data_IF_796116930805
#
_entry.id   IF_796116930805
#
_cell.length_a   1.000
_cell.length_b   1.000
_cell.length_c   1.000
_cell.angle_alpha   90.00
_cell.angle_beta   90.00
_cell.angle_gamma   90.00
#
_symmetry.space_group_name_H-M   'P 1'
#
loop_
_entity.id
_entity.type
_entity.pdbx_description
1 polymer ?
#
# COMPACT_ATOMS: atom_id res chain seq x y z
N UNK A 1 8.97 11.17 65.59
CA UNK A 1 9.31 11.40 64.18
C UNK A 1 9.58 10.41 63.39
N UNK A 2 8.56 9.80 62.57
CA UNK A 2 8.35 9.04 61.08
C UNK A 2 8.71 9.19 60.04
N UNK A 3 9.64 8.68 59.43
CA UNK A 3 10.11 9.16 58.44
C UNK A 3 9.01 8.12 57.15
N UNK A 4 8.56 8.42 56.37
CA UNK A 4 7.67 7.24 55.39
C UNK A 4 8.52 7.74 54.19
N UNK A 5 8.76 6.46 53.86
CA UNK A 5 9.73 6.03 52.56
C UNK A 5 8.52 5.78 51.45
N UNK A 6 9.01 7.05 50.08
CA UNK A 6 7.62 6.63 49.17
C UNK A 6 8.54 5.66 48.37
N UNK A 7 8.14 4.41 48.31
CA UNK A 7 8.36 3.65 47.27
C UNK A 7 7.86 3.66 45.89
N UNK A 8 8.78 4.46 45.06
CA UNK A 8 8.23 4.78 43.48
C UNK A 8 8.34 3.61 43.02
N UNK A 9 7.13 2.67 42.70
CA UNK A 9 6.97 1.48 42.07
C UNK A 9 6.92 1.94 40.49
N UNK A 10 8.51 2.22 39.23
CA UNK A 10 8.30 2.30 38.19
C UNK A 10 7.97 1.14 37.29
N UNK A 11 6.39 1.22 36.65
CA UNK A 11 6.02 0.62 35.55
C UNK A 11 6.95 0.47 34.70
N UNK A 12 7.45 -0.19 34.14
CA UNK A 12 8.21 -0.70 33.13
C UNK A 12 7.52 -1.10 31.60
N UNK A 13 6.88 -0.34 31.06
CA UNK A 13 5.92 -0.46 29.86
C UNK A 13 7.21 -1.32 28.88
N UNK A 14 7.37 -2.57 28.90
CA UNK A 14 7.85 -3.70 27.75
C UNK A 14 6.55 -3.40 26.47
N UNK A 15 7.52 -2.32 26.10
CA UNK A 15 6.11 -2.75 24.17
C UNK A 15 7.19 -3.89 23.82
N UNK A 16 6.17 -4.96 23.70
CA UNK A 16 6.42 -5.81 22.99
C UNK A 16 6.17 -5.75 21.41
N UNK A 17 7.62 -5.62 20.38
CA UNK A 17 7.81 -5.70 19.23
C UNK A 17 7.65 -6.61 19.09
N UNK A 18 6.59 -7.31 18.72
CA UNK A 18 6.69 -8.54 17.87
C UNK A 18 7.51 -8.64 16.81
N UNK A 19 8.49 -9.18 16.55
CA UNK A 19 9.19 -9.03 15.32
C UNK A 19 8.31 -10.49 14.53
N UNK A 20 6.89 -10.01 14.01
CA UNK A 20 6.66 -11.08 12.88
C UNK A 20 7.91 -11.84 12.23
N UNK A 21 8.47 -13.12 12.76
CA UNK A 21 9.54 -14.21 12.11
C UNK A 21 8.32 -15.18 11.30
N UNK A 22 6.92 -14.86 10.96
CA UNK A 22 6.62 -15.89 10.46
C UNK A 22 6.58 -15.21 9.19
N UNK A 23 7.09 -16.16 8.39
CA UNK A 23 7.55 -15.75 6.58
C UNK A 23 5.83 -16.65 6.06
N UNK A 24 4.43 -16.03 6.54
CA UNK A 24 3.31 -17.20 5.59
C UNK A 24 2.64 -15.99 6.04
N UNK A 25 1.64 -15.89 5.33
CA UNK A 25 0.05 -15.75 5.18
C UNK A 25 -0.68 -15.75 6.32
N UNK A 26 -1.20 -14.65 7.05
CA UNK A 26 -2.05 -14.97 8.29
C UNK A 26 -3.10 -15.42 8.29
N UNK A 27 -3.94 -16.13 8.89
CA UNK A 27 -5.51 -16.71 8.83
C UNK A 27 -6.50 -15.62 8.31
N UNK A 28 -6.00 -14.29 9.13
CA UNK A 28 -7.53 -13.19 8.57
C UNK A 28 -6.69 -12.88 7.22
N UNK A 29 -5.43 -12.66 6.52
CA UNK A 29 -5.22 -12.43 4.82
C UNK A 29 -5.59 -13.82 4.31
N UNK A 30 -5.67 -14.91 4.63
CA UNK A 30 -5.77 -16.06 3.46
C UNK A 30 -7.60 -15.93 3.54
N UNK A 31 -8.16 -15.60 4.66
CA UNK A 31 -9.57 -15.47 4.74
C UNK A 31 -10.21 -14.60 3.90
N UNK A 32 -9.21 -13.06 3.92
CA UNK A 32 -9.82 -12.17 2.49
C UNK A 32 -9.06 -12.29 1.24
N UNK A 33 -8.24 -13.30 1.06
CA UNK A 33 -7.98 -13.35 -0.49
C UNK A 33 -8.72 -14.86 -1.18
N UNK A 34 -8.82 -15.86 0.11
CA UNK A 34 -9.97 -16.74 -0.22
C UNK A 34 -11.45 -16.52 -0.30
N UNK A 35 -11.93 -15.03 0.37
CA UNK A 35 -12.76 -14.74 0.17
C UNK A 35 -13.67 -14.83 -1.27
N UNK A 36 -15.42 -14.90 -1.12
CA UNK A 36 -16.18 -15.30 -2.50
C UNK A 36 -16.16 -13.92 -3.47
N UNK A 37 -16.42 -13.80 -4.70
CA UNK A 37 -15.91 -12.93 -5.57
C UNK A 37 -14.97 -13.04 -6.57
N UNK A 38 -14.98 -12.25 -7.61
CA UNK A 38 -14.02 -11.82 -8.25
C UNK A 38 -13.07 -10.83 -7.66
N UNK A 39 -13.81 -10.03 -7.34
CA UNK A 39 -13.09 -8.01 -6.51
C UNK A 39 -13.24 -8.92 -5.06
N UNK A 40 -12.75 -7.49 -4.07
CA UNK A 40 -12.45 -7.69 -2.70
C UNK A 40 -13.25 -6.10 -2.81
N UNK A 41 -13.30 -6.01 -1.48
CA UNK A 41 -13.73 -5.01 -0.63
C UNK A 41 -13.00 -3.81 -0.73
N UNK A 42 -13.18 -2.59 -1.15
CA UNK A 42 -12.11 -1.43 -0.70
C UNK A 42 -12.79 -0.78 0.51
N UNK A 43 -11.46 -0.81 1.63
CA UNK A 43 -11.72 0.03 2.66
C UNK A 43 -11.82 1.52 2.25
N UNK A 44 -12.68 2.17 3.30
CA UNK A 44 -12.66 3.42 3.33
C UNK A 44 -12.11 3.77 4.58
N UNK A 45 -11.88 5.29 4.23
CA UNK A 45 -11.36 6.25 5.32
C UNK A 45 -12.89 6.39 6.30
N UNK A 46 -14.02 6.38 5.78
CA UNK A 46 -15.29 6.52 6.56
C UNK A 46 -15.59 5.58 7.76
N UNK A 47 -14.97 4.60 7.54
CA UNK A 47 -15.17 3.43 8.92
C UNK A 47 -14.13 3.69 9.24
N UNK A 48 -14.15 3.33 11.03
CA UNK A 48 -13.01 4.00 11.80
C UNK A 48 -11.88 2.61 11.77
N UNK A 49 -12.53 1.11 11.22
CA UNK A 49 -11.82 0.09 11.46
C UNK A 49 -10.86 0.03 10.08
N UNK A 50 -11.41 0.04 8.73
CA UNK A 50 -10.50 0.56 8.15
C UNK A 50 -9.89 1.73 7.74
N UNK A 51 -10.14 2.58 8.42
CA UNK A 51 -9.11 3.94 8.21
C UNK A 51 -8.08 3.41 9.34
N UNK A 52 -8.07 2.58 10.15
CA UNK A 52 -6.88 1.98 10.87
C UNK A 52 -5.93 1.32 10.38
N UNK A 53 -6.50 0.51 9.70
CA UNK A 53 -5.71 -0.36 8.54
C UNK A 53 -5.42 0.30 7.28
N UNK A 54 -5.91 1.47 6.82
CA UNK A 54 -5.31 2.58 5.85
C UNK A 54 -4.36 3.19 6.34
N UNK A 55 -4.03 3.43 7.87
CA UNK A 55 -2.90 4.61 7.80
C UNK A 55 -1.93 3.50 8.69
N UNK A 56 -1.90 1.82 8.26
CA UNK A 56 -0.77 1.31 9.09
C UNK A 56 0.18 1.22 7.92
N UNK A 57 1.96 1.49 8.13
CA UNK A 57 2.86 0.95 7.41
C UNK A 57 2.53 -0.62 7.07
N UNK A 58 2.92 -0.87 6.09
CA UNK A 58 2.48 -2.58 4.70
C UNK A 58 4.04 -3.35 5.14
N UNK A 59 4.00 -4.35 5.46
CA UNK A 59 5.23 -5.14 5.42
C UNK A 59 5.60 -5.72 4.28
N UNK A 60 6.66 -6.54 4.30
CA UNK A 60 7.33 -7.16 2.89
C UNK A 60 6.61 -8.36 2.46
N UNK A 61 6.36 -9.04 1.46
CA UNK A 61 6.13 -10.32 1.30
C UNK A 61 7.66 -11.22 0.91
N UNK A 62 7.66 -12.04 1.55
CA UNK A 62 8.41 -13.12 1.72
C UNK A 62 8.72 -13.75 0.13
N UNK A 63 9.89 -14.74 -0.30
CA UNK A 63 9.49 -15.39 -0.96
C UNK A 63 9.26 -16.23 -0.97
N UNK A 64 8.63 -17.38 0.17
CA UNK A 64 7.66 -18.46 -0.08
C UNK A 64 6.13 -17.54 -0.30
N UNK A 65 6.06 -16.71 0.48
CA UNK A 65 4.56 -16.06 -0.06
C UNK A 65 4.64 -15.89 -1.58
N UNK A 66 5.45 -14.87 -2.08
CA UNK A 66 5.31 -14.83 -3.53
C UNK A 66 4.93 -15.98 -4.38
N UNK A 67 5.65 -17.01 -4.27
CA UNK A 67 5.31 -17.93 -4.80
C UNK A 67 4.20 -19.30 -4.54
N UNK A 68 3.12 -18.38 -3.49
CA UNK A 68 2.31 -19.23 -3.17
C UNK A 68 0.71 -18.96 -3.95
N UNK A 69 0.08 -20.02 -3.82
CA UNK A 69 -1.51 -19.42 -4.35
C UNK A 69 -2.18 -18.74 -4.12
N UNK A 70 -2.06 -18.16 -2.43
CA UNK A 70 -2.41 -16.86 -1.82
C UNK A 70 -1.99 -15.70 -2.92
N UNK A 71 -1.02 -15.58 -2.99
CA UNK A 71 -0.30 -14.95 -3.22
C UNK A 71 -0.81 -14.32 -4.97
N UNK A 72 -1.08 -15.41 -5.70
CA UNK A 72 -1.32 -15.05 -7.35
C UNK A 72 -2.80 -14.84 -7.24
N UNK A 73 -3.68 -15.21 -6.15
CA UNK A 73 -4.90 -15.34 -6.12
C UNK A 73 -5.46 -13.64 -5.74
N UNK A 74 -4.58 -13.26 -4.90
CA UNK A 74 -4.57 -11.80 -4.62
C UNK A 74 -4.45 -10.35 -5.55
N UNK A 75 -3.12 -11.10 -6.61
CA UNK A 75 -2.48 -9.99 -7.32
C UNK A 75 -3.88 -10.27 -8.79
N UNK A 76 -4.73 -11.50 -8.91
CA UNK A 76 -5.88 -11.46 -9.78
C UNK A 76 -7.04 -10.58 -9.36
N UNK A 77 -7.11 -11.16 -8.17
CA UNK A 77 -8.77 -10.09 -7.10
C UNK A 77 -8.13 -8.70 -7.20
N UNK A 78 -7.01 -8.00 -6.95
CA UNK A 78 -6.81 -6.34 -7.27
C UNK A 78 -6.79 -5.97 -7.96
N UNK A 79 -6.59 -6.64 -9.13
CA UNK A 79 -6.46 -6.15 -10.72
C UNK A 79 -8.36 -6.23 -11.01
N UNK A 80 -8.83 -7.27 -10.25
CA UNK A 80 -10.48 -7.29 -11.04
C UNK A 80 -11.24 -5.92 -10.37
N UNK A 81 -10.39 -5.66 -8.73
CA UNK A 81 -11.34 -4.95 -7.89
C UNK A 81 -10.63 -3.79 -8.63
N UNK A 82 -9.57 -3.07 -8.97
CA UNK A 82 -9.10 -2.19 -9.37
C UNK A 82 -10.09 -1.72 -10.72
N UNK A 83 -10.20 -2.47 -11.59
CA UNK A 83 -10.98 -2.53 -13.03
C UNK A 83 -12.47 -2.97 -12.77
N UNK A 84 -13.17 -3.09 -11.60
CA UNK A 84 -13.97 -3.35 -11.73
C UNK A 84 -14.92 -2.13 -12.14
N UNK A 85 -16.46 -2.13 -12.51
CA UNK A 85 -17.52 -0.39 -12.63
C UNK A 85 -17.41 -0.02 -12.08
N UNK A 86 -17.64 -0.55 -10.44
CA UNK A 86 -18.00 0.03 -9.51
C UNK A 86 -16.41 0.84 -9.17
N UNK A 87 -15.07 0.81 -9.32
CA UNK A 87 -14.38 1.71 -8.75
C UNK A 87 -13.76 2.34 -10.43
N UNK A 88 -13.30 1.93 -11.23
CA UNK A 88 -13.13 2.39 -12.46
C UNK A 88 -11.40 3.17 -12.31
N UNK A 89 -10.87 2.17 -11.62
CA UNK A 89 -9.43 2.77 -10.87
C UNK A 89 -8.46 2.66 -11.74
N UNK A 90 -7.23 3.33 -11.89
CA UNK A 90 -5.96 2.82 -12.64
C UNK A 90 -4.50 2.27 -11.29
N UNK A 91 -5.14 2.49 -10.48
CA UNK A 91 -4.25 1.60 -9.06
C UNK A 91 -4.63 1.67 -8.29
N UNK A 92 -4.19 0.79 -7.03
CA UNK A 92 -4.57 -0.08 -5.57
C UNK A 92 -3.85 -0.57 -5.05
N UNK A 93 -3.33 -0.42 -4.03
CA UNK A 93 -2.67 -1.24 -2.69
C UNK A 93 -3.06 -1.83 -1.77
N UNK A 94 -2.37 -2.96 -1.50
CA UNK A 94 -2.60 -4.16 -0.73
C UNK A 94 -3.42 -3.54 0.64
N UNK A 95 -3.17 -2.45 1.15
CA UNK A 95 -3.74 -2.18 2.55
C UNK A 95 -5.45 -1.67 2.11
N UNK A 96 -5.72 -1.18 0.86
CA UNK A 96 -6.71 -0.67 0.35
C UNK A 96 -7.87 -2.10 0.23
N UNK A 97 -7.53 -3.19 0.34
CA UNK A 97 -7.99 -4.20 0.30
C UNK A 97 -8.12 -4.98 1.40
N UNK A 98 -7.50 -5.03 2.60
CA UNK A 98 -7.34 -5.19 3.71
C UNK A 98 -6.07 -5.72 3.92
N UNK A 99 -5.49 -6.05 2.68
CA UNK A 99 -4.04 -6.57 3.33
C UNK A 99 -3.20 -5.83 3.46
N UNK A 100 -2.23 -5.85 5.05
CA UNK A 100 -1.32 -4.64 5.15
C UNK A 100 0.10 -5.31 4.88
N UNK A 101 0.20 -5.78 3.23
CA UNK A 101 1.57 -6.07 2.27
C UNK A 101 2.11 -5.01 1.57
N UNK A 102 3.44 -4.62 1.31
CA UNK A 102 3.78 -3.95 -0.11
C UNK A 102 3.40 -4.84 -1.32
N UNK A 103 2.67 -4.34 -1.60
CA UNK A 103 1.75 -4.72 -2.85
C UNK A 103 1.31 -3.49 -3.63
N UNK A 104 1.31 -3.21 -4.84
CA UNK A 104 0.14 -2.22 -5.68
C UNK A 104 -0.05 -3.00 -6.69
N UNK A 105 -1.00 -2.59 -7.48
CA UNK A 105 -1.48 -2.83 -9.06
C UNK A 105 -1.57 -1.49 -9.82
N UNK A 106 -0.90 -1.74 -10.69
CA UNK A 106 -1.19 0.41 -11.20
C UNK A 106 -1.28 -0.37 -12.90
N UNK A 107 -2.15 0.83 -13.44
CA UNK A 107 -2.11 1.11 -14.97
C UNK A 107 -1.08 1.59 -15.58
N UNK A 108 -0.25 0.54 -16.53
CA UNK A 108 0.91 1.20 -17.32
C UNK A 108 0.82 2.34 -18.54
N UNK A 109 0.24 3.19 -18.27
CA UNK A 109 0.03 3.90 -19.65
C UNK A 109 1.37 4.77 -20.15
N UNK A 110 2.40 4.04 -19.82
CA UNK A 110 3.76 4.28 -20.35
C UNK A 110 3.88 3.00 -21.10
N UNK A 111 3.13 2.02 -20.91
CA UNK A 111 3.91 0.54 -21.78
C UNK A 111 2.39 0.86 -22.78
N UNK A 112 2.64 -0.44 -23.74
CA UNK A 112 1.79 -0.31 -25.16
C UNK A 112 0.75 -1.15 -24.67
N UNK A 113 -0.56 -0.79 -25.01
CA UNK A 113 -1.74 -1.69 -24.48
C UNK A 113 -2.27 -1.12 -23.30
N UNK A 114 -1.62 -0.66 -22.23
CA UNK A 114 -1.94 0.19 -20.77
C UNK A 114 -2.18 -0.94 -20.24
N UNK A 115 -1.62 -2.09 -19.78
CA UNK A 115 -1.73 -3.40 -19.23
C UNK A 115 -1.60 -2.82 -17.38
N UNK A 116 -2.47 -3.32 -16.55
CA UNK A 116 -2.22 -3.48 -15.21
C UNK A 116 -1.03 -4.69 -14.68
N UNK A 117 -0.27 -4.24 -14.16
CA UNK A 117 0.47 -4.66 -13.73
C UNK A 117 0.93 -4.81 -12.33
N UNK A 118 1.16 -5.32 -11.75
CA UNK A 118 1.26 -6.20 -9.89
C UNK A 118 2.75 -5.95 -9.56
N UNK A 119 3.02 -5.28 -8.66
CA UNK A 119 4.18 -4.86 -8.28
C UNK A 119 4.78 -5.23 -6.60
N UNK A 120 4.81 -6.52 -6.53
CA UNK A 120 5.19 -6.72 -4.72
C UNK A 120 6.75 -6.07 -3.73
N UNK A 121 6.39 -5.56 -2.59
CA UNK A 121 7.41 -5.17 -2.21
C UNK A 121 7.90 -3.50 -2.91
N UNK A 122 7.38 -3.00 -3.14
CA UNK A 122 7.71 -2.02 -4.18
C UNK A 122 8.33 -0.63 -2.75
N UNK A 123 9.09 -0.16 -3.86
CA UNK A 123 9.67 1.01 -2.88
C UNK A 123 9.98 2.01 -4.15
N UNK A 124 9.99 3.35 -3.73
CA UNK A 124 10.14 4.49 -4.84
C UNK A 124 11.67 4.47 -3.96
N UNK A 125 12.86 4.57 -4.47
CA UNK A 125 14.52 4.40 -4.46
C UNK A 125 14.84 5.79 -4.75
N UNK A 126 14.27 6.73 -5.74
CA UNK A 126 14.66 8.27 -6.44
C UNK A 126 13.70 8.70 -7.08
N UNK A 127 13.50 9.70 -7.17
CA UNK A 127 12.98 11.20 -7.14
C UNK A 127 13.50 12.28 -8.02
N UNK A 128 13.38 12.30 -9.12
CA UNK A 128 14.10 12.92 -10.29
C UNK A 128 13.02 14.40 -11.13
N UNK A 129 13.30 15.81 -11.24
CA UNK A 129 13.08 16.51 -11.84
C UNK A 129 12.37 17.17 -11.12
N UNK A 130 11.45 17.96 -11.64
CA UNK A 130 10.31 18.89 -10.94
C UNK A 130 8.91 18.80 -11.13
N UNK A 131 8.33 18.73 -9.88
CA UNK A 131 7.43 18.11 -9.26
C UNK A 131 6.20 19.07 -10.30
N UNK A 132 4.86 18.11 -10.67
CA UNK A 132 4.04 19.21 -11.48
C UNK A 132 2.65 18.92 -10.35
N UNK A 133 2.24 20.10 -10.18
CA UNK A 133 0.44 19.86 -9.24
C UNK A 133 -1.02 19.36 -10.32
N UNK A 134 -1.38 18.57 -9.54
CA UNK A 134 -2.54 17.71 -10.60
C UNK A 134 -3.18 17.05 -9.81
N UNK A 135 -4.50 16.82 -10.28
CA UNK A 135 -5.58 16.44 -10.00
C UNK A 135 -5.40 15.02 -9.66
N UNK A 136 -5.82 14.23 -8.14
CA UNK A 136 -6.05 13.25 -7.63
C UNK A 136 -7.24 12.36 -7.09
N UNK A 137 -7.81 11.44 -6.61
CA UNK A 137 -8.49 11.05 -6.15
C UNK A 137 -8.33 9.67 -5.58
N UNK A 138 -8.92 8.89 -4.78
CA UNK A 138 -8.48 7.56 -3.94
C UNK A 138 -9.98 7.06 -4.34
N UNK A 139 -9.81 5.49 -4.33
CA UNK A 139 -10.89 4.69 -4.11
C UNK A 139 -11.28 4.56 -2.53
N UNK A 140 -10.23 4.08 -1.78
CA UNK A 140 -10.43 4.63 0.30
C UNK A 140 -11.24 6.03 0.45
N UNK A 141 -11.33 6.79 -0.80
CA UNK A 141 -11.81 8.08 -0.06
C UNK A 141 -12.52 9.04 -1.26
N UNK A 142 -14.02 7.82 -1.60
CA UNK A 142 -14.45 8.63 -2.92
C UNK A 142 -15.32 9.79 -2.44
N UNK A 143 -15.70 10.65 -3.51
CA UNK A 143 -16.69 11.51 -3.61
C UNK A 143 -15.81 13.08 -3.24
N UNK A 144 -14.06 12.34 -2.97
CA UNK A 144 -13.27 13.55 -3.29
C UNK A 144 -12.76 13.78 -3.66
N UNK A 145 -11.63 15.22 -4.35
CA UNK A 145 -10.60 15.10 -5.10
C UNK A 145 -9.79 16.50 -4.31
N UNK A 146 -8.42 16.42 -5.21
CA UNK A 146 -7.33 17.32 -4.83
C UNK A 146 -6.42 17.54 -5.68
N UNK A 147 -5.31 18.54 -5.49
CA UNK A 147 -4.51 18.69 -6.55
C UNK A 147 -2.86 18.31 -5.27
N UNK A 148 -2.32 17.59 -6.31
CA UNK A 148 -1.26 17.27 -5.48
C UNK A 148 -0.08 17.34 -6.31
N UNK A 149 1.40 18.00 -5.23
CA UNK A 149 2.55 17.80 -6.20
C UNK A 149 3.33 16.58 -6.53
N UNK A 150 3.66 15.82 -7.82
CA UNK A 150 3.89 14.71 -7.44
C UNK A 150 5.49 14.94 -8.32
N UNK A 151 6.39 14.20 -8.40
CA UNK A 151 7.54 14.06 -9.63
C UNK A 151 7.24 13.06 -10.70
N UNK A 152 7.89 13.87 -11.98
CA UNK A 152 7.35 13.26 -13.08
C UNK A 152 8.11 12.66 -13.37
N UNK A 153 9.10 11.89 -12.90
CA UNK A 153 10.54 10.66 -13.16
C UNK A 153 10.64 10.64 -11.73
N UNK A 154 10.62 8.95 -11.71
CA UNK A 154 10.65 8.25 -10.57
C UNK A 154 11.63 6.85 -10.73
N UNK A 155 12.50 6.44 -10.31
CA UNK A 155 12.50 4.99 -9.76
C UNK A 155 12.01 3.82 -8.68
N UNK A 156 11.68 2.90 -9.36
CA UNK A 156 11.14 1.72 -7.91
C UNK A 156 11.72 0.89 -8.66
N UNK A 157 11.52 0.54 -7.02
CA UNK A 157 12.52 -1.07 -7.27
C UNK A 157 11.60 -1.97 -6.40
N UNK A 158 11.42 -2.81 -7.07
CA UNK A 158 10.31 -4.02 -6.15
C UNK A 158 11.08 -5.30 -6.47
N UNK A 159 10.23 -6.88 -6.00
CA UNK A 159 10.55 -8.40 -6.43
C UNK A 159 10.04 -8.26 -7.53
N UNK A 160 11.22 -8.90 -8.60
CA UNK A 160 10.65 -9.59 -9.79
C UNK A 160 9.73 -11.08 -9.62
N UNK A 161 8.70 -11.27 -10.32
CA UNK A 161 8.08 -12.99 -9.55
C UNK A 161 8.93 -13.28 -10.78
N UNK A 162 9.45 -12.91 -11.63
CA UNK A 162 10.01 -13.96 -12.73
C UNK A 162 11.67 -14.78 -12.34
N UNK A 163 12.22 -13.71 -11.49
CA UNK A 163 13.53 -13.97 -10.63
C UNK A 163 13.51 -14.14 -9.32
N UNK A 164 12.56 -13.79 -9.16
CA UNK A 164 12.50 -13.89 -7.50
C UNK A 164 13.35 -12.54 -6.79
N UNK A 165 14.18 -11.62 -7.43
CA UNK A 165 15.00 -10.99 -7.35
C UNK A 165 14.47 -9.06 -7.05
N UNK A 166 14.76 -8.32 -6.71
CA UNK A 166 15.36 -6.77 -6.80
C UNK A 166 15.53 -6.53 -7.98
N UNK A 167 14.43 -5.63 -8.43
CA UNK A 167 14.47 -5.35 -10.11
C UNK A 167 14.18 -3.78 -9.93
N UNK A 168 15.02 -2.58 -10.57
CA UNK A 168 14.58 -1.58 -10.48
C UNK A 168 14.58 -1.07 -12.07
N UNK A 169 13.50 -0.25 -12.20
CA UNK A 169 12.75 0.44 -13.29
C UNK A 169 12.47 1.53 -13.09
N UNK A 170 12.72 2.60 -13.89
CA UNK A 170 12.39 4.36 -14.29
C UNK A 170 11.25 4.34 -14.82
N UNK A 171 10.26 5.24 -14.51
CA UNK A 171 8.47 5.85 -14.90
C UNK A 171 8.52 7.21 -14.69
N UNK A 172 8.09 7.02 -15.85
CA UNK A 172 8.07 8.60 -16.22
C UNK A 172 6.26 9.46 -16.33
N UNK A 173 6.18 10.52 -15.94
CA UNK A 173 4.14 11.25 -16.72
C UNK A 173 3.48 10.62 -15.54
N UNK A 174 2.34 10.59 -16.02
CA UNK A 174 1.33 10.14 -15.21
C UNK A 174 1.68 8.77 -14.63
N UNK A 175 2.20 7.32 -15.45
CA UNK A 175 2.57 6.29 -14.53
C UNK A 175 3.00 6.39 -12.74
N UNK A 176 3.63 7.63 -13.37
CA UNK A 176 5.09 7.68 -11.90
C UNK A 176 4.32 8.31 -10.93
N UNK A 177 2.72 8.81 -11.37
CA UNK A 177 2.15 9.79 -10.50
C UNK A 177 1.07 8.93 -9.57
N UNK A 178 0.85 7.84 -10.35
CA UNK A 178 0.02 6.87 -10.12
C UNK A 178 1.03 6.01 -9.05
N UNK A 179 2.22 5.28 -9.20
CA UNK A 179 2.98 4.73 -8.25
C UNK A 179 3.02 5.13 -6.99
N UNK A 180 3.19 6.89 -7.09
CA UNK A 180 3.81 7.73 -5.53
C UNK A 180 2.36 7.39 -4.94
N UNK A 181 1.24 7.77 -5.86
CA UNK A 181 0.05 7.88 -4.71
C UNK A 181 0.04 6.10 -3.95
N UNK A 182 -0.02 4.93 -4.88
CA UNK A 182 0.03 3.88 -4.27
C UNK A 182 1.32 3.25 -3.36
N UNK A 183 2.65 3.98 -3.75
CA UNK A 183 3.50 3.51 -2.61
C UNK A 183 3.22 4.55 -1.09
N UNK A 184 2.50 5.63 -1.61
CA UNK A 184 1.94 6.20 0.38
C UNK A 184 1.09 5.36 0.44
N UNK A 185 -0.01 4.84 0.19
CA UNK A 185 -1.04 3.78 0.62
C UNK A 185 0.15 2.48 1.50
N UNK A 186 0.80 2.10 1.26
CA UNK A 186 1.84 1.33 1.33
C UNK A 186 2.94 1.61 2.86
N UNK A 187 2.67 2.94 2.93
CA UNK A 187 3.11 3.74 4.48
C UNK A 187 2.35 4.18 5.26
N UNK A 188 0.83 4.05 5.20
CA UNK A 188 -0.46 4.75 5.76
C UNK A 188 -0.62 6.20 5.40
N UNK A 189 0.08 6.84 4.27
CA UNK A 189 -0.38 8.17 3.82
C UNK A 189 -1.52 8.36 3.18
N UNK A 190 -2.38 9.23 2.80
CA UNK A 190 -3.09 9.73 2.22
C UNK A 190 -2.97 10.57 1.08
N UNK A 191 -3.06 10.61 0.02
CA UNK A 191 -3.40 12.09 -0.80
C UNK A 191 -3.60 13.41 0.20
N UNK A 192 -4.95 13.28 0.46
CA UNK A 192 -5.32 14.36 1.49
C UNK A 192 -4.19 14.77 2.57
N UNK A 193 -3.41 14.16 2.70
CA UNK A 193 -2.13 14.78 3.69
C UNK A 193 -1.46 15.82 3.46
N UNK A 194 -1.18 15.72 2.04
CA UNK A 194 -1.11 17.09 1.37
C UNK A 194 -1.77 18.20 1.20
N UNK A 195 -2.42 18.22 1.30
CA UNK A 195 -3.94 18.79 1.05
C UNK A 195 -3.99 20.11 2.47
N UNK A 196 -3.62 19.59 3.36
CA UNK A 196 -3.84 20.14 4.63
C UNK A 196 -2.68 21.07 5.08
N UNK A 197 -1.62 21.20 4.03
CA UNK A 197 -0.42 21.90 4.26
C UNK A 197 0.20 21.52 5.39
N UNK A 198 0.11 19.88 6.11
CA UNK A 198 0.97 19.60 6.70
C UNK A 198 2.28 18.81 6.36
N UNK A 199 3.37 19.48 5.78
CA UNK A 199 4.74 18.55 5.63
C UNK A 199 5.47 20.00 6.25
#
# INVERSE_FOLDING_TARGET
MKTRRNILTAVLMLSVVACRNDESWTNAEKSLIKGDGEAMRVLTIYDKEDSLVLRTECYGISTKELTSDEYRILAEKMVATVTSPEQDGVGIAGPQVGISRRVVAVQRFDKDGEPFEVYPNIQITCHRGEKALGPEGCLSIPGKRGNVERYQDIDINYTSLKTLRDTTESIKGFTAVIFQHECDHLNGILYTDYLDGNQ
#
